data_IF_121512252800
#
_entry.id   IF_121512252800
#
_cell.length_a   1.000
_cell.length_b   1.000
_cell.length_c   1.000
_cell.angle_alpha   90.00
_cell.angle_beta   90.00
_cell.angle_gamma   90.00
#
_symmetry.space_group_name_H-M   'P 1'
#
loop_
_entity.id
_entity.type
_entity.pdbx_description
1 polymer ?
#
# COMPACT_ATOMS: atom_id res chain seq x y z
N UNK A 1 7.48 7.54 -26.89
CA UNK A 1 8.70 6.30 -26.44
C UNK A 1 7.90 5.31 -25.45
N UNK A 2 6.75 5.10 -25.19
CA UNK A 2 6.28 4.77 -24.37
C UNK A 2 5.66 3.43 -24.73
N UNK A 3 5.07 3.29 -26.18
CA UNK A 3 4.25 2.44 -26.93
C UNK A 3 5.17 0.89 -27.23
N UNK A 4 6.31 0.52 -26.75
CA UNK A 4 7.61 -0.10 -27.45
C UNK A 4 7.28 -1.40 -26.36
N UNK A 5 6.93 -1.32 -25.40
CA UNK A 5 7.24 -2.30 -24.39
C UNK A 5 5.67 -2.97 -24.29
N UNK A 6 4.74 -2.93 -24.48
CA UNK A 6 3.59 -2.97 -24.41
C UNK A 6 3.34 -4.24 -25.05
N UNK A 7 3.67 -4.40 -26.24
CA UNK A 7 3.13 -4.97 -27.32
C UNK A 7 4.00 -5.85 -27.39
N UNK A 8 5.27 -5.77 -26.64
CA UNK A 8 6.38 -7.46 -26.50
C UNK A 8 5.80 -8.60 -25.41
N UNK A 9 4.82 -8.08 -24.85
CA UNK A 9 4.43 -9.40 -23.80
C UNK A 9 2.55 -9.55 -24.21
N UNK A 10 2.38 -9.35 -25.27
CA UNK A 10 0.82 -10.02 -25.91
C UNK A 10 -0.28 -9.82 -24.52
N UNK A 11 -0.05 -8.37 -23.83
CA UNK A 11 -0.93 -8.64 -22.48
C UNK A 11 -1.46 -7.15 -22.91
N UNK A 12 -2.48 -6.71 -22.86
CA UNK A 12 -3.41 -5.43 -23.17
C UNK A 12 -3.00 -4.96 -21.88
N UNK A 13 -2.23 -4.03 -21.25
CA UNK A 13 -2.24 -3.28 -20.20
C UNK A 13 -3.14 -1.94 -20.16
N UNK A 14 -4.50 -2.36 -19.93
CA UNK A 14 -5.45 -1.54 -19.41
C UNK A 14 -4.70 -0.82 -18.52
N UNK A 15 -4.08 0.96 -18.56
CA UNK A 15 -3.87 1.76 -17.29
C UNK A 15 -4.67 2.42 -17.13
N UNK A 16 -5.22 2.44 -16.47
CA UNK A 16 -6.66 2.59 -15.57
C UNK A 16 -6.05 3.47 -14.60
N UNK A 17 -5.94 4.87 -14.77
CA UNK A 17 -5.15 5.90 -13.74
C UNK A 17 -6.77 5.86 -12.58
N UNK A 18 -6.67 5.32 -11.51
CA UNK A 18 -7.26 4.73 -10.17
C UNK A 18 -7.89 6.25 -10.07
N UNK A 19 -8.96 6.10 -9.58
CA UNK A 19 -9.71 7.37 -8.98
C UNK A 19 -9.26 8.09 -8.04
N UNK A 20 -9.07 9.61 -7.96
CA UNK A 20 -7.75 9.68 -6.84
C UNK A 20 -8.45 9.86 -4.88
N UNK A 21 -9.81 10.02 -5.09
CA UNK A 21 -10.90 9.70 -4.18
C UNK A 21 -11.00 8.49 -3.68
N UNK A 22 -10.76 7.17 -4.20
CA UNK A 22 -10.59 5.97 -3.99
C UNK A 22 -9.59 5.31 -3.16
N UNK A 23 -9.98 4.71 -1.97
CA UNK A 23 -8.76 3.91 -0.61
C UNK A 23 -8.17 3.17 -1.39
N UNK A 24 -7.30 3.45 -1.46
CA UNK A 24 -6.12 2.10 -1.98
C UNK A 24 -5.44 1.21 -0.51
N UNK A 25 -5.41 0.05 -0.79
CA UNK A 25 -4.28 -0.41 -0.04
C UNK A 25 -2.54 0.11 -0.45
N UNK A 26 -1.81 0.10 -0.08
CA UNK A 26 -0.41 0.16 -0.05
C UNK A 26 0.60 -0.32 0.66
N UNK A 27 0.93 -1.38 0.14
CA UNK A 27 2.82 -1.66 1.31
C UNK A 27 3.50 -0.66 0.82
N UNK A 28 3.57 0.04 2.45
CA UNK A 28 5.02 0.81 2.38
C UNK A 28 5.90 0.29 3.47
N UNK A 29 7.43 0.53 3.03
CA UNK A 29 8.67 0.01 3.89
C UNK A 29 9.05 1.08 4.23
N UNK A 30 10.16 1.26 5.58
CA UNK A 30 11.13 2.28 5.84
C UNK A 30 12.20 1.32 6.55
N UNK A 31 13.68 1.87 5.89
CA UNK A 31 14.52 1.58 7.13
C UNK A 31 14.67 2.23 8.03
N UNK A 32 13.52 2.95 8.74
CA UNK A 32 13.84 3.95 9.96
C UNK A 32 12.79 2.58 10.80
N UNK A 33 12.40 2.76 12.19
CA UNK A 33 11.57 2.37 12.81
C UNK A 33 10.27 2.54 12.18
N UNK A 34 9.20 1.56 12.28
CA UNK A 34 8.43 1.71 11.77
C UNK A 34 6.72 2.70 12.27
N UNK A 35 7.69 2.86 13.46
CA UNK A 35 6.61 4.52 14.17
C UNK A 35 6.75 5.48 13.04
N UNK A 36 8.05 5.54 12.28
CA UNK A 36 8.01 6.61 11.64
C UNK A 36 7.36 6.80 10.49
N UNK A 37 6.98 5.39 10.00
CA UNK A 37 5.52 5.12 8.26
C UNK A 37 4.80 5.38 8.92
N UNK A 38 4.31 4.91 9.85
CA UNK A 38 3.06 4.98 10.88
C UNK A 38 2.70 6.51 11.11
N UNK A 39 3.59 7.23 11.32
CA UNK A 39 3.04 8.53 11.56
C UNK A 39 2.91 9.27 10.01
N UNK A 40 3.17 9.01 9.05
CA UNK A 40 3.63 9.85 7.90
C UNK A 40 1.86 9.49 7.35
N UNK A 41 1.75 8.09 7.91
CA UNK A 41 0.39 7.55 7.44
C UNK A 41 -0.93 8.21 8.16
N UNK A 42 -0.90 8.26 9.22
CA UNK A 42 -1.97 8.82 10.43
C UNK A 42 -1.72 10.65 9.75
N UNK A 43 -0.69 11.09 9.81
CA UNK A 43 -0.79 12.40 9.26
C UNK A 43 -1.60 12.88 7.99
N UNK A 44 -1.33 11.60 7.33
CA UNK A 44 -2.23 11.92 5.99
C UNK A 44 -3.71 11.31 6.38
N UNK A 45 -3.95 11.16 7.72
CA UNK A 45 -5.72 10.76 7.37
C UNK A 45 -5.63 9.39 7.07
N UNK A 46 -4.51 8.33 6.71
CA UNK A 46 -4.52 6.92 6.26
C UNK A 46 -5.11 6.23 7.26
N UNK A 47 -5.32 4.55 6.91
CA UNK A 47 -5.77 3.72 8.54
C UNK A 47 -4.85 2.39 8.32
N UNK A 48 -3.91 2.16 8.80
CA UNK A 48 -3.05 1.20 8.89
C UNK A 48 -3.99 -0.06 9.02
N UNK A 49 -4.06 -1.49 8.18
CA UNK A 49 -4.42 -2.47 8.26
C UNK A 49 -3.78 -3.79 8.39
N UNK A 50 -2.22 -3.80 8.52
CA UNK A 50 -1.33 -4.75 8.31
C UNK A 50 0.07 -3.92 9.27
N UNK A 51 0.59 -3.70 10.43
CA UNK A 51 1.64 -3.98 11.14
C UNK A 51 2.77 -4.59 10.96
N UNK A 52 3.59 -4.61 10.49
CA UNK A 52 5.20 -4.95 10.95
C UNK A 52 6.39 -4.54 11.15
N UNK A 53 7.42 -4.82 11.75
CA UNK A 53 8.59 -4.23 12.49
C UNK A 53 9.32 -3.02 11.31
N UNK A 54 8.91 -3.49 10.17
CA UNK A 54 9.68 -3.06 8.83
C UNK A 54 9.25 -2.43 7.47
N UNK A 55 7.69 -2.86 7.94
CA UNK A 55 6.38 -2.83 6.86
C UNK A 55 5.68 -2.32 7.32
N UNK A 56 4.39 -1.74 6.75
CA UNK A 56 2.70 -1.66 7.06
C UNK A 56 2.01 -1.27 5.71
N UNK A 57 1.15 -1.69 5.65
CA UNK A 57 -0.13 -2.15 4.65
C UNK A 57 -1.33 -1.04 4.97
N UNK A 58 -1.13 -0.16 4.16
CA UNK A 58 -2.13 0.86 5.03
C UNK A 58 -3.15 1.43 3.98
N UNK A 59 -4.30 1.85 4.19
CA UNK A 59 -5.31 2.37 2.87
C UNK A 59 -5.41 3.96 3.40
N UNK A 60 -4.87 4.62 2.01
CA UNK A 60 -5.03 5.36 1.86
C UNK A 60 -5.37 6.33 0.57
N UNK A 61 -6.25 7.42 0.08
CA UNK A 61 -6.41 7.82 -1.27
C UNK A 61 -4.85 7.95 -2.41
N UNK A 62 -5.40 7.34 -3.61
CA UNK A 62 -4.35 7.07 -4.60
C UNK A 62 -2.91 8.06 -4.36
N UNK A 63 -3.26 9.50 -4.36
CA UNK A 63 -2.51 10.21 -4.63
C UNK A 63 -1.33 10.79 -3.04
N UNK A 64 -2.17 10.20 -2.04
CA UNK A 64 -1.66 10.83 -0.95
C UNK A 64 -0.79 9.29 -0.16
N UNK A 65 -0.39 8.15 -0.74
CA UNK A 65 0.12 7.17 -1.23
C UNK A 65 0.68 6.99 -1.43
N UNK A 66 0.56 7.63 -3.11
CA UNK A 66 2.12 7.64 -4.04
C UNK A 66 2.82 9.00 -3.79
N UNK A 67 2.38 10.22 -2.39
CA UNK A 67 3.61 11.00 -2.15
C UNK A 67 4.10 10.31 -0.96
N UNK A 68 3.91 9.13 -0.66
CA UNK A 68 5.44 8.64 0.45
C UNK A 68 6.37 8.97 0.10
N UNK A 69 6.46 8.02 -1.49
CA UNK A 69 7.57 7.58 -2.38
C UNK A 69 8.66 8.92 -2.66
N UNK A 70 8.17 10.00 -1.93
CA UNK A 70 9.43 10.96 -2.05
C UNK A 70 9.44 11.29 -0.66
N UNK A 71 8.85 10.90 0.76
CA UNK A 71 9.18 11.10 1.73
C UNK A 71 10.76 10.38 2.70
N UNK A 72 11.57 11.04 2.78
CA UNK A 72 13.12 10.88 3.16
C UNK A 72 12.73 9.74 4.80
N UNK A 73 13.22 8.88 4.10
CA UNK A 73 13.07 6.93 4.79
C UNK A 73 11.80 6.60 4.57
N UNK A 74 11.45 6.93 3.31
CA UNK A 74 10.33 5.44 3.31
C UNK A 74 11.29 5.19 1.67
N UNK A 75 11.83 3.18 1.47
CA UNK A 75 12.14 3.21 0.96
C UNK A 75 10.71 2.34 -0.22
N UNK A 76 10.15 2.25 -0.18
CA UNK A 76 8.84 1.50 -1.16
C UNK A 76 7.59 2.00 -0.63
N UNK A 77 6.92 2.49 -1.84
CA UNK A 77 5.72 2.41 -1.64
C UNK A 77 4.98 1.48 -3.16
N UNK A 78 4.17 0.48 -2.87
CA UNK A 78 3.14 0.28 -3.81
C UNK A 78 1.81 -0.26 -3.80
N UNK A 79 1.15 0.00 -4.51
CA UNK A 79 -0.62 -0.75 -4.26
C UNK A 79 -0.20 -2.11 -4.10
N UNK A 80 -1.13 -2.55 -2.90
CA UNK A 80 -1.65 -3.82 -2.59
C UNK A 80 -2.79 -4.73 -2.63
N UNK A 81 -3.24 -5.65 -3.60
CA UNK A 81 -4.65 -5.42 -3.52
C UNK A 81 -4.27 -7.07 -2.40
N UNK A 82 -5.27 -6.96 -1.61
CA UNK A 82 -6.01 -8.06 -0.35
C UNK A 82 -7.12 -8.98 -0.92
N UNK A 83 -7.32 -10.09 -1.45
CA UNK A 83 -8.64 -11.08 -1.65
C UNK A 83 -9.13 -10.28 -0.08
N UNK A 84 -10.38 -10.15 -0.03
CA UNK A 84 -10.99 -10.32 1.11
C UNK A 84 -11.36 -11.47 2.06
N UNK A 85 -11.59 -12.73 1.31
CA UNK A 85 -11.73 -13.50 1.87
C UNK A 85 -10.16 -14.20 2.94
N UNK A 86 -9.43 -13.80 2.22
CA UNK A 86 -7.67 -14.46 2.38
C UNK A 86 -7.57 -13.68 3.45
N UNK A 87 -7.98 -12.30 3.42
CA UNK A 87 -7.44 -11.60 4.69
C UNK A 87 -8.41 -11.66 5.48
N UNK A 88 -9.83 -11.99 5.78
CA UNK A 88 -10.71 -12.35 6.75
C UNK A 88 -10.29 -13.67 7.44
N UNK A 89 -9.82 -14.32 6.59
CA UNK A 89 -9.73 -16.05 7.41
C UNK A 89 -8.49 -15.78 7.99
N UNK A 90 -7.01 -15.59 7.20
CA UNK A 90 -5.94 -14.63 7.79
C UNK A 90 -6.33 -13.90 9.42
N UNK A 91 -7.02 -12.84 9.36
CA UNK A 91 -7.76 -12.02 10.72
C UNK A 91 -7.83 -13.32 11.95
N UNK A 92 -8.74 -14.08 11.42
CA UNK A 92 -9.27 -14.57 12.29
C UNK A 92 -8.59 -16.01 12.69
N UNK A 93 -7.73 -16.42 11.94
CA UNK A 93 -6.03 -17.20 12.29
C UNK A 93 -5.13 -16.35 13.41
N UNK A 94 -4.73 -15.11 12.89
CA UNK A 94 -3.55 -14.34 13.46
C UNK A 94 -4.36 -13.01 13.95
N UNK A 95 -5.37 -12.62 13.81
CA UNK A 95 -6.06 -11.75 14.55
C UNK A 95 -6.74 -11.78 16.03
N UNK A 96 -5.45 -11.86 16.58
CA UNK A 96 -5.79 -11.53 18.12
C UNK A 96 -5.68 -12.93 19.26
N UNK A 97 -4.52 -12.95 19.96
CA UNK A 97 -4.51 -13.50 21.37
C UNK A 97 -5.09 -12.71 22.31
N UNK A 98 -5.90 -11.37 22.41
CA UNK A 98 -6.06 -10.52 23.43
C UNK A 98 -6.95 -9.65 23.03
N UNK A 99 -8.26 -9.74 23.03
CA UNK A 99 -9.45 -9.36 23.99
C UNK A 99 -9.75 -9.43 25.50
#
# INVERSE_FOLDING_TARGET
>A
MTNDIARSFGAEVNLALPDSDQQHLFLIKSPRPISYALGLVNLRGGRVVIQSTAWIVAQLPYELGMGLKQEPGITFVGSVFLEPEKFLAFQRLYGNPQA
#
